data_IF_199460268540
#
_entry.id   IF_199460268540
#
_cell.length_a   1.000
_cell.length_b   1.000
_cell.length_c   1.000
_cell.angle_alpha   90.00
_cell.angle_beta   90.00
_cell.angle_gamma   90.00
#
_symmetry.space_group_name_H-M   'P 1'
#
loop_
_entity.id
_entity.type
_entity.pdbx_description
1 polymer ?
#
# COMPACT_ATOMS: atom_id res chain seq x y z
N UNK A 1 -2.14 -7.95 -6.19
CA UNK A 1 -3.65 -7.18 -6.73
C UNK A 1 -3.33 -6.62 -7.48
N UNK A 2 -4.07 -5.57 -8.61
CA UNK A 2 -3.85 -4.96 -9.61
C UNK A 2 -3.30 -3.39 -8.96
N UNK A 3 -1.92 -2.63 -9.65
CA UNK A 3 -1.36 -1.40 -9.14
C UNK A 3 -2.19 -0.35 -9.15
N UNK A 4 -3.72 -0.19 -9.61
CA UNK A 4 -4.16 0.64 -9.08
C UNK A 4 -4.83 0.60 -7.85
N UNK A 5 -5.05 -0.51 -7.56
CA UNK A 5 -6.01 -0.98 -6.46
C UNK A 5 -4.71 -0.95 -4.86
N UNK A 6 -3.33 -1.11 -5.34
CA UNK A 6 -2.68 -0.65 -4.84
C UNK A 6 -2.02 0.72 -4.53
N UNK A 7 -2.10 1.41 -5.42
CA UNK A 7 -2.14 3.22 -5.41
C UNK A 7 -3.27 3.67 -4.31
N UNK A 8 -4.17 3.40 -4.71
CA UNK A 8 -5.74 3.82 -4.21
C UNK A 8 -5.69 3.58 -2.41
N UNK A 9 -5.29 2.27 -1.94
CA UNK A 9 -4.99 1.80 -0.72
C UNK A 9 -3.84 2.39 0.06
N UNK A 10 -2.40 2.78 -0.84
CA UNK A 10 -1.25 3.19 -0.04
C UNK A 10 -1.87 4.96 -0.07
N UNK A 11 -2.60 5.21 -0.64
CA UNK A 11 -2.85 7.22 -0.98
C UNK A 11 -3.79 7.33 0.09
N UNK A 12 -5.17 6.51 0.11
CA UNK A 12 -5.97 6.17 1.37
C UNK A 12 -5.51 6.00 2.86
N UNK A 13 -4.27 4.85 3.09
CA UNK A 13 -3.60 5.24 4.35
C UNK A 13 -2.76 6.41 4.45
N UNK A 14 -1.71 6.57 3.31
CA UNK A 14 -1.66 7.71 3.81
C UNK A 14 -2.40 9.05 3.85
N UNK A 15 -3.34 9.77 3.23
CA UNK A 15 -4.89 10.34 4.01
C UNK A 15 -5.00 10.21 5.22
N UNK A 16 -5.20 8.95 5.48
CA UNK A 16 -5.54 8.62 7.00
C UNK A 16 -3.89 9.45 8.33
N UNK A 17 -2.92 8.99 7.84
CA UNK A 17 -1.89 9.13 9.12
C UNK A 17 -2.05 10.47 8.62
N UNK A 18 -1.48 11.04 7.77
CA UNK A 18 -0.64 12.65 7.06
C UNK A 18 -1.61 13.62 6.81
N UNK A 19 -2.62 13.13 6.34
CA UNK A 19 -3.66 13.78 5.45
C UNK A 19 -3.80 15.50 5.43
N UNK A 20 -4.20 15.31 7.02
CA UNK A 20 -4.73 16.32 7.62
C UNK A 20 -3.67 17.47 8.27
N UNK A 21 -2.46 17.09 8.26
CA UNK A 21 -1.26 17.55 8.42
C UNK A 21 -0.37 18.40 7.28
N UNK A 22 -0.02 17.57 6.46
CA UNK A 22 0.81 17.71 5.14
C UNK A 22 -0.01 17.94 4.07
N UNK A 23 -1.22 17.91 3.96
CA UNK A 23 -2.06 17.73 2.96
C UNK A 23 -2.06 16.66 1.59
N UNK A 24 -2.42 17.29 0.69
CA UNK A 24 -2.23 16.09 -0.38
C UNK A 24 -0.94 14.97 -1.11
N UNK A 25 0.64 15.66 -0.30
CA UNK A 25 1.28 15.07 -0.32
C UNK A 25 1.28 13.42 0.26
N UNK A 26 0.81 13.54 1.44
CA UNK A 26 0.76 12.60 2.04
C UNK A 26 0.35 11.26 1.07
N UNK A 27 -1.30 11.40 0.94
CA UNK A 27 -2.05 10.30 0.43
C UNK A 27 -0.97 9.96 -1.04
N UNK A 28 -0.05 11.07 -1.89
CA UNK A 28 0.81 10.97 -3.13
C UNK A 28 2.01 9.94 -2.53
N UNK A 29 2.35 10.34 -1.13
CA UNK A 29 3.71 9.25 -1.07
C UNK A 29 2.99 7.75 -0.59
N UNK A 30 2.05 7.36 0.18
CA UNK A 30 1.54 6.84 0.62
C UNK A 30 1.29 5.72 -1.20
N UNK A 31 0.48 6.92 -1.75
CA UNK A 31 0.43 5.59 -3.40
C UNK A 31 1.33 5.43 -3.57
N UNK A 32 2.84 5.91 -4.01
CA UNK A 32 3.66 5.69 -4.79
C UNK A 32 4.64 4.50 -3.73
N UNK A 33 4.71 4.46 -2.48
CA UNK A 33 5.38 3.62 -1.30
C UNK A 33 4.80 2.25 -1.39
N UNK A 34 3.55 2.29 -1.64
CA UNK A 34 2.33 0.93 -1.39
C UNK A 34 2.94 0.42 -2.71
N UNK A 35 3.23 1.31 -4.27
CA UNK A 35 3.62 0.07 -5.79
C UNK A 35 4.92 -0.19 -5.40
N UNK A 36 5.83 -0.03 -4.43
CA UNK A 36 7.40 -0.53 -4.52
C UNK A 36 7.42 -1.59 -4.73
N UNK A 37 6.83 -2.68 -3.84
CA UNK A 37 7.18 -4.23 -3.84
C UNK A 37 6.74 -4.65 -5.67
N UNK A 38 5.31 -4.28 -6.16
CA UNK A 38 5.35 -4.34 -7.64
C UNK A 38 6.45 -4.23 -8.13
N UNK A 39 7.55 -3.34 -8.14
CA UNK A 39 8.75 -3.33 -9.01
C UNK A 39 9.49 -4.45 -9.20
N UNK A 40 9.05 -5.75 -8.25
CA UNK A 40 9.92 -6.54 -9.08
C UNK A 40 9.37 -7.17 -10.49
N UNK A 41 8.22 -6.79 -10.62
CA UNK A 41 7.71 -7.45 -12.20
C UNK A 41 8.45 -6.84 -13.25
N UNK A 42 9.48 -5.52 -12.94
CA UNK A 42 10.70 -5.76 -13.94
C UNK A 42 11.66 -6.31 -14.16
N UNK A 43 11.96 -7.18 -12.99
CA UNK A 43 13.10 -8.14 -13.07
C UNK A 43 12.60 -9.07 -14.16
N UNK A 44 13.54 -8.85 -15.32
CA UNK A 44 13.42 -10.28 -16.06
C UNK A 44 13.85 -11.22 -15.60
N UNK A 45 13.27 -12.39 -15.73
CA UNK A 45 13.69 -13.95 -15.76
C UNK A 45 13.15 -14.41 -16.93
N UNK A 46 14.12 -15.93 -17.45
CA UNK A 46 15.11 -16.32 -18.03
C UNK A 46 13.49 -16.98 -18.82
N UNK A 47 12.62 -17.90 -17.90
CA UNK A 47 11.75 -18.77 -17.45
C UNK A 47 10.12 -17.66 -17.22
N UNK A 48 9.46 -18.51 -17.45
CA UNK A 48 7.84 -18.03 -17.20
C UNK A 48 7.31 -18.33 -16.01
N UNK A 49 7.86 -19.80 -15.61
CA UNK A 49 7.91 -20.45 -14.27
C UNK A 49 8.46 -20.06 -13.47
N UNK A 50 9.89 -19.44 -13.10
CA UNK A 50 10.54 -18.46 -12.66
C UNK A 50 10.17 -17.18 -12.15
N UNK A 51 9.90 -16.56 -13.14
CA UNK A 51 8.82 -14.93 -13.46
C UNK A 51 7.87 -15.63 -12.44
N UNK A 52 7.03 -16.81 -12.80
CA UNK A 52 6.04 -16.58 -12.12
C UNK A 52 6.09 -16.79 -10.20
N UNK A 53 7.14 -17.56 -9.96
CA UNK A 53 7.69 -18.21 -8.89
C UNK A 53 8.71 -17.15 -8.03
N UNK A 54 9.12 -16.54 -8.41
CA UNK A 54 9.86 -15.10 -7.79
C UNK A 54 9.26 -14.20 -7.42
N UNK A 55 8.34 -13.62 -8.40
CA UNK A 55 7.45 -12.60 -8.17
C UNK A 55 6.42 -12.69 -7.05
N UNK A 56 6.07 -11.85 -5.70
CA UNK A 56 5.18 -11.77 -4.62
C UNK A 56 6.54 -12.82 -3.76
N UNK A 57 8.17 -13.05 -4.02
CA UNK A 57 8.60 -13.96 -2.77
C UNK A 57 8.98 -12.36 -1.90
N UNK A 58 10.49 -12.49 -2.19
CA UNK A 58 11.33 -11.65 -0.98
C UNK A 58 10.53 -10.20 -1.07
N UNK A 59 10.20 -10.01 -2.29
CA UNK A 59 9.42 -7.89 -2.22
C UNK A 59 8.35 -8.02 -1.75
N UNK A 60 7.64 -9.01 -1.58
CA UNK A 60 6.33 -9.34 -0.63
C UNK A 60 6.39 -10.01 0.78
N UNK A 61 7.57 -10.01 1.07
CA UNK A 61 7.51 -10.99 2.51
C UNK A 61 7.43 -9.72 3.25
N UNK A 62 6.38 -9.80 4.27
CA UNK A 62 5.88 -9.10 5.26
C UNK A 62 7.53 -8.88 6.49
N UNK A 63 8.45 -9.69 6.60
CA UNK A 63 9.51 -9.38 7.09
C UNK A 63 10.37 -8.52 6.53
N UNK A 64 10.65 -8.83 5.01
CA UNK A 64 11.26 -7.81 4.52
C UNK A 64 11.21 -6.83 4.12
N UNK A 65 9.97 -5.99 3.99
CA UNK A 65 9.15 -5.07 4.16
C UNK A 65 9.04 -4.45 5.09
N UNK A 66 8.67 -4.78 6.70
CA UNK A 66 9.01 -4.33 8.02
C UNK A 66 10.16 -3.84 8.10
N UNK A 67 11.46 -4.75 7.96
CA UNK A 67 13.03 -4.36 7.87
C UNK A 67 13.17 -2.96 6.90
N UNK A 68 12.91 -3.03 5.75
CA UNK A 68 13.21 -2.14 4.94
C UNK A 68 12.41 -0.73 5.24
N UNK A 69 11.20 -1.02 6.12
CA UNK A 69 10.35 0.35 5.99
C UNK A 69 11.16 1.62 6.99
N UNK A 70 12.38 1.83 7.95
CA UNK A 70 12.88 2.38 8.29
C UNK A 70 13.58 3.68 7.48
N UNK A 71 14.08 2.39 6.49
CA UNK A 71 14.93 2.65 5.11
C UNK A 71 14.07 3.60 4.22
N UNK A 72 13.32 3.32 3.72
CA UNK A 72 12.30 3.59 3.14
C UNK A 72 11.73 5.34 3.56
N UNK A 73 11.98 4.81 5.14
CA UNK A 73 10.74 6.05 6.20
C UNK A 73 12.02 7.46 5.48
N UNK A 74 13.79 6.83 5.53
CA UNK A 74 14.34 7.71 5.90
C UNK A 74 14.54 8.68 4.39
N UNK A 75 14.68 8.07 3.37
CA UNK A 75 14.27 8.42 2.03
C UNK A 75 12.76 9.45 2.09
N UNK A 76 11.88 9.20 1.75
CA UNK A 76 10.92 10.04 2.23
C UNK A 76 11.29 11.18 2.79
N UNK A 77 11.48 11.25 4.25
CA UNK A 77 11.85 12.34 4.71
C UNK A 77 13.19 13.18 4.33
N UNK A 78 14.01 12.45 3.25
CA UNK A 78 15.67 13.52 2.74
C UNK A 78 14.45 13.96 1.35
N UNK A 79 13.64 12.85 0.78
CA UNK A 79 13.05 13.59 -0.50
C UNK A 79 12.54 14.62 -0.21
N UNK A 80 11.17 14.40 1.20
CA UNK A 80 10.45 15.25 1.36
C UNK A 80 10.19 16.26 2.33
N UNK A 81 10.68 17.29 2.59
CA UNK A 81 11.08 17.84 4.02
C UNK A 81 9.87 18.31 4.73
N UNK A 82 8.64 18.35 4.13
CA UNK A 82 7.92 18.51 4.83
C UNK A 82 7.29 17.67 5.99
N UNK A 83 7.68 16.57 5.66
CA UNK A 83 7.43 15.07 6.30
C UNK A 83 8.38 15.48 7.71
N UNK A 84 9.47 15.99 7.86
CA UNK A 84 10.05 15.89 8.90
C UNK A 84 9.89 16.13 10.29
N UNK A 85 8.93 17.06 10.10
CA UNK A 85 7.80 17.34 11.61
C UNK A 85 7.40 16.35 12.07
N UNK A 86 6.94 15.36 11.23
CA UNK A 86 6.02 14.16 11.75
C UNK A 86 7.03 13.06 11.37
N UNK A 87 7.92 12.87 11.93
CA UNK A 87 8.66 11.48 11.50
C UNK A 87 8.10 9.61 12.36
N UNK A 88 7.55 10.20 13.13
CA UNK A 88 6.60 9.08 13.45
C UNK A 88 5.85 8.44 12.83
N UNK A 89 5.01 9.62 12.35
CA UNK A 89 3.33 9.25 11.86
C UNK A 89 4.52 8.77 10.26
N UNK A 90 4.84 9.36 9.54
CA UNK A 90 6.11 9.02 8.15
C UNK A 90 6.47 7.80 8.55
N UNK A 91 6.93 6.89 9.42
CA UNK A 91 7.38 5.98 9.33
C UNK A 91 6.09 4.74 9.58
N UNK A 92 5.10 5.12 10.21
CA UNK A 92 3.68 4.62 10.60
C UNK A 92 3.09 4.66 8.85
N UNK A 93 3.05 5.42 8.29
CA UNK A 93 2.27 5.52 6.70
C UNK A 93 3.04 4.49 5.64
N UNK A 94 4.86 4.79 6.09
CA UNK A 94 5.40 4.07 5.17
C UNK A 94 5.16 2.49 5.39
N UNK A 95 5.44 2.15 6.82
CA UNK A 95 5.16 1.07 7.36
C UNK A 95 3.56 0.18 6.92
N UNK A 96 2.55 1.25 7.15
CA UNK A 96 1.42 0.52 6.93
C UNK A 96 1.07 0.30 5.53
N UNK A 97 1.30 1.18 4.79
CA UNK A 97 1.54 0.92 3.32
C UNK A 97 2.16 0.09 2.48
N UNK A 98 3.45 -0.25 2.73
CA UNK A 98 3.94 -1.79 2.71
C UNK A 98 3.59 -2.71 2.86
N UNK A 99 2.98 -2.94 4.03
CA UNK A 99 2.89 -3.89 5.37
C UNK A 99 1.57 -4.67 4.51
N UNK A 100 0.26 -3.82 4.31
CA UNK A 100 -0.50 -3.60 3.94
C UNK A 100 -0.53 -4.71 2.40
N UNK A 101 0.45 -4.19 1.82
CA UNK A 101 0.29 -4.31 0.20
C UNK A 101 0.43 -6.22 0.15
N UNK A 102 1.17 -6.86 0.64
CA UNK A 102 1.51 -8.17 0.39
C UNK A 102 0.52 -8.72 0.97
N UNK A 103 -0.66 -8.02 1.96
CA UNK A 103 -1.63 -8.77 3.16
C UNK A 103 -2.81 -8.73 1.63
N UNK A 104 -2.85 -7.81 0.91
CA UNK A 104 -4.27 -7.72 0.11
C UNK A 104 -3.87 -8.83 -1.17
N UNK A 105 -2.51 -8.76 -1.20
CA UNK A 105 -2.26 -9.51 -2.38
C UNK A 105 -2.75 -11.35 -1.97
N UNK A 106 -2.27 -11.38 -0.73
CA UNK A 106 -2.45 -12.89 -0.25
C UNK A 106 -4.24 -13.05 -0.31
N UNK A 107 -4.78 -12.07 -0.45
CA UNK A 107 -6.56 -12.52 -0.74
C UNK A 107 -6.72 -12.88 -2.07
N UNK A 108 -6.29 -12.53 -2.80
CA UNK A 108 -6.17 -13.14 -4.06
C UNK A 108 -5.62 -14.30 -4.46
N UNK A 109 -6.23 -14.58 -5.72
CA UNK A 109 -5.57 -15.72 -6.18
C UNK A 109 -5.04 -16.58 -6.44
N UNK A 110 -3.64 -15.56 -6.74
CA UNK A 110 -2.46 -15.71 -7.20
C UNK A 110 -1.21 -16.41 -6.47
N UNK A 111 -1.43 -16.22 -5.19
CA UNK A 111 -0.81 -16.65 -4.03
C UNK A 111 0.28 -15.51 -3.38
N UNK A 112 0.93 -15.62 -2.22
CA UNK A 112 2.18 -14.50 -1.98
C UNK A 112 2.79 -15.09 -1.03
N UNK A 113 4.31 -15.09 -1.11
CA UNK A 113 5.02 -15.39 -0.15
C UNK A 113 5.23 -14.92 1.24
N UNK A 114 4.27 -14.30 2.23
CA UNK A 114 4.12 -13.40 3.44
C UNK A 114 5.80 -13.71 4.05
N UNK A 115 6.05 -15.12 4.11
CA UNK A 115 6.71 -15.75 5.32
C UNK A 115 7.94 -15.86 4.69
N UNK A 116 8.51 -15.42 3.29
CA UNK A 116 9.95 -15.94 3.09
C UNK A 116 10.38 -14.98 3.88
N UNK A 117 12.01 -15.33 4.34
CA UNK A 117 12.62 -16.16 3.85
C UNK A 117 12.09 -18.04 4.67
N UNK A 118 11.67 -18.14 5.58
CA UNK A 118 11.04 -19.11 6.57
C UNK A 118 10.33 -19.83 5.89
N UNK A 119 9.35 -19.50 4.61
CA UNK A 119 9.14 -20.38 3.94
C UNK A 119 8.22 -20.25 2.48
N UNK A 120 8.56 -20.69 1.66
CA UNK A 120 8.27 -20.08 0.19
C UNK A 120 6.90 -20.69 -0.14
N UNK A 121 5.85 -20.93 1.04
CA UNK A 121 4.51 -21.11 0.81
C UNK A 121 4.02 -19.84 0.30
N UNK A 122 3.22 -20.17 -0.75
CA UNK A 122 2.45 -19.14 -1.44
C UNK A 122 0.82 -18.87 -0.70
N UNK A 123 0.62 -18.12 0.11
CA UNK A 123 -0.97 -17.90 0.76
C UNK A 123 -1.86 -16.97 -0.38
N UNK A 124 -2.78 -17.55 -0.52
CA UNK A 124 -3.86 -17.15 -1.03
C UNK A 124 -5.08 -17.73 -0.27
N UNK A 125 -5.86 -16.58 -0.82
CA UNK A 125 -7.19 -16.72 0.21
C UNK A 125 -8.21 -16.87 -0.80
N UNK A 126 -7.72 -16.24 -2.36
CA UNK A 126 -9.46 -16.73 -3.46
C UNK A 126 -10.01 -15.95 -3.12
N UNK A 127 -10.43 -14.96 -2.06
CA UNK A 127 -11.91 -14.02 -1.61
C UNK A 127 -11.91 -12.92 -2.72
N UNK A 128 -10.93 -12.25 -3.43
CA UNK A 128 -10.75 -11.36 -4.01
C UNK A 128 -10.35 -11.22 -5.41
N UNK A 129 -10.84 -10.62 -6.18
CA UNK A 129 -10.44 -10.73 -7.42
C UNK A 129 -9.32 -9.86 -7.66
N UNK A 130 -8.07 -10.06 -9.07
CA UNK A 130 -7.24 -9.49 -8.87
C UNK A 130 -6.85 -7.76 -9.51
N UNK A 131 -7.82 -7.86 -9.98
CA UNK A 131 -8.83 -6.33 -10.57
C UNK A 131 -10.11 -6.79 -10.35
N UNK A 132 -10.26 -6.22 -8.95
CA UNK A 132 -11.92 -5.79 -8.14
C UNK A 132 -12.53 -4.42 -7.94
N UNK A 133 -13.28 -4.30 -8.69
CA UNK A 133 -13.39 -2.55 -8.92
C UNK A 133 -14.47 -2.07 -7.44
N UNK A 134 -15.29 -3.64 -6.74
CA UNK A 134 -16.13 -3.16 -5.74
C UNK A 134 -15.04 -2.60 -5.02
N UNK A 135 -13.88 -3.51 -4.39
CA UNK A 135 -12.64 -3.22 -3.39
C UNK A 135 -12.54 -2.05 -3.66
N UNK A 136 -11.75 -1.59 -4.72
CA UNK A 136 -11.14 -0.71 -5.29
C UNK A 136 -11.91 0.39 -5.64
N UNK A 137 -12.84 0.62 -5.79
CA UNK A 137 -14.44 2.32 -5.58
C UNK A 137 -14.20 2.80 -4.04
N UNK A 138 -14.42 1.95 -2.94
CA UNK A 138 -14.56 2.42 -1.86
C UNK A 138 -13.02 3.49 -1.80
N UNK A 139 -11.89 2.75 -2.20
CA UNK A 139 -10.82 3.36 -1.71
C UNK A 139 -10.49 4.61 -2.42
N UNK A 140 -11.06 4.55 -3.57
CA UNK A 140 -10.70 6.24 -4.67
C UNK A 140 -11.74 6.99 -4.00
N UNK A 141 -12.92 6.77 -4.18
CA UNK A 141 -14.04 7.56 -3.88
C UNK A 141 -13.40 8.14 -2.54
N UNK A 142 -13.43 7.43 -1.32
CA UNK A 142 -12.84 7.84 -0.25
C UNK A 142 -11.69 8.69 -0.22
N UNK A 143 -10.67 8.62 -0.81
CA UNK A 143 -9.26 9.84 -0.36
C UNK A 143 -9.19 10.26 -1.63
N UNK A 144 -10.01 10.39 -2.52
CA UNK A 144 -10.40 11.49 -4.02
C UNK A 144 -10.95 12.53 -3.27
N UNK A 145 -12.42 11.80 -2.44
CA UNK A 145 -13.03 13.38 -1.56
C UNK A 145 -12.02 13.33 -0.55
N UNK A 146 -11.24 13.07 -0.19
CA UNK A 146 -10.62 13.57 0.97
C UNK A 146 -9.74 14.46 0.28
N UNK A 147 -9.17 14.62 -0.91
CA UNK A 147 -8.26 15.44 -1.29
C UNK A 147 -8.76 16.81 -2.08
N UNK A 148 -10.22 16.73 -2.61
CA UNK A 148 -10.86 17.74 -3.26
C UNK A 148 -11.62 18.43 -1.86
N UNK A 149 -12.32 17.93 -0.73
CA UNK A 149 -12.75 18.37 0.63
C UNK A 149 -11.21 19.22 0.98
N UNK A 150 -11.82 20.50 1.79
CA UNK A 150 -11.38 21.60 2.13
C UNK A 150 -10.55 20.89 3.60
N UNK A 151 -9.54 21.21 3.69
CA UNK A 151 -8.76 20.10 4.77
C UNK A 151 -9.06 20.00 5.75
N UNK A 152 -9.44 21.91 6.88
CA UNK A 152 -10.51 22.21 7.64
C UNK A 152 -11.73 21.68 8.12
N UNK A 153 -12.29 21.18 6.90
CA UNK A 153 -13.45 20.09 7.26
C UNK A 153 -13.35 18.74 7.27
N UNK A 154 -13.93 18.33 8.59
CA UNK A 154 -13.61 16.69 8.95
C UNK A 154 -14.35 16.20 8.19
N UNK A 155 -15.00 16.01 7.18
CA UNK A 155 -15.92 15.56 6.25
C UNK A 155 -14.96 14.19 5.61
N UNK A 156 -13.64 15.20 4.44
CA UNK A 156 -12.99 14.67 3.66
C UNK A 156 -12.14 13.47 4.39
N UNK A 157 -12.04 13.40 5.57
CA UNK A 157 -10.80 12.56 6.60
C UNK A 157 -12.08 11.57 6.81
N UNK A 158 -13.76 11.69 7.34
CA UNK A 158 -14.33 10.78 7.45
C UNK A 158 -14.50 9.93 6.22
N UNK A 159 -14.81 10.51 5.08
CA UNK A 159 -15.21 9.57 3.81
C UNK A 159 -13.53 9.09 3.32
N UNK A 160 -12.74 9.34 3.26
CA UNK A 160 -11.44 8.41 3.52
C UNK A 160 -11.43 7.29 4.21
N UNK A 161 -11.83 7.52 5.88
CA UNK A 161 -11.96 6.35 7.00
C UNK A 161 -12.84 5.73 6.67
N UNK A 162 -14.24 6.26 5.98
CA UNK A 162 -15.12 4.96 5.47
C UNK A 162 -14.86 4.29 4.28
N UNK A 163 -14.20 4.70 3.12
CA UNK A 163 -13.59 4.12 2.44
C UNK A 163 -12.96 2.74 2.38
N UNK A 164 -12.12 3.19 3.51
CA UNK A 164 -11.03 1.85 4.34
C UNK A 164 -11.62 1.13 4.96
N UNK A 165 -12.62 1.32 5.93
CA UNK A 165 -13.51 0.43 6.42
C UNK A 165 -14.37 -0.23 5.53
N UNK A 166 -14.89 0.22 4.67
CA UNK A 166 -15.59 -0.52 3.96
C UNK A 166 -15.20 -1.22 2.56
N UNK A 167 -14.08 -1.21 2.13
CA UNK A 167 -12.86 -1.89 1.63
C UNK A 167 -12.67 -3.05 2.16
N UNK A 168 -12.47 -2.93 3.65
CA UNK A 168 -12.08 -3.89 4.24
C UNK A 168 -12.76 -5.17 4.85
N UNK A 169 -13.94 -4.53 5.09
CA UNK A 169 -15.45 -5.38 5.13
C UNK A 169 -15.47 -6.37 3.92
N UNK A 170 -15.54 -5.90 2.54
CA UNK A 170 -15.62 -6.56 1.29
C UNK A 170 -14.67 -7.63 1.66
#
# INVERSE_FOLDING_TARGET
MDSVTQFALGASIGEAVLGRKIGNRAPIVGAVVATLPDLDSFIPYEEAVASFTYHRSATHSLFVLAAFSPLITLLVLKLQPAFNKYRKETFWLVFLALFTHPLLDAFTVYGTQLFWPLTDFPVSGSTIFIIDPAYTLWLLVGFISAMAIRREKPLGHKLNTAGLVLSSLY
#
